data_IF_712748931989
#
_entry.id   IF_712748931989
#
_cell.length_a   1.000
_cell.length_b   1.000
_cell.length_c   1.000
_cell.angle_alpha   90.00
_cell.angle_beta   90.00
_cell.angle_gamma   90.00
#
_symmetry.space_group_name_H-M   'P 1'
#
loop_
_entity.id
_entity.type
_entity.pdbx_description
1 polymer ?
#
# COMPACT_ATOMS: atom_id res chain seq x y z
N UNK A 1 -3.64 31.50 -16.26
CA UNK A 1 -2.43 30.88 -15.03
C UNK A 1 -2.91 29.65 -14.78
N UNK A 2 -3.85 29.29 -14.52
CA UNK A 2 -3.99 27.56 -14.19
C UNK A 2 -4.19 26.87 -15.35
N UNK A 3 -4.05 26.97 -16.26
CA UNK A 3 -4.25 25.77 -17.15
C UNK A 3 -3.00 25.97 -18.11
N UNK A 4 -2.14 26.69 -17.97
CA UNK A 4 -0.24 26.75 -18.41
C UNK A 4 0.24 25.66 -17.19
N UNK A 5 -0.12 25.78 -16.13
CA UNK A 5 0.31 24.80 -15.13
C UNK A 5 -0.05 23.56 -15.14
N UNK A 6 -0.84 23.12 -15.78
CA UNK A 6 -1.73 21.80 -16.37
C UNK A 6 -1.03 21.16 -17.07
N UNK A 7 -0.53 21.94 -18.19
CA UNK A 7 0.24 21.68 -19.40
C UNK A 7 2.05 21.18 -18.96
N UNK A 8 2.13 21.98 -17.78
CA UNK A 8 3.70 21.68 -17.49
C UNK A 8 3.74 20.25 -16.29
N UNK A 9 2.19 19.84 -15.53
CA UNK A 9 2.24 18.87 -14.56
C UNK A 9 2.19 17.70 -15.40
N UNK A 10 1.55 17.40 -16.66
CA UNK A 10 1.58 16.72 -17.54
C UNK A 10 2.56 15.23 -18.26
N UNK A 11 4.13 15.89 -17.50
CA UNK A 11 5.29 15.50 -17.90
C UNK A 11 5.45 14.48 -16.80
N UNK A 12 5.03 14.03 -15.86
CA UNK A 12 5.43 13.43 -14.65
C UNK A 12 4.16 13.09 -13.77
N UNK A 13 3.27 12.26 -14.25
CA UNK A 13 2.17 11.65 -13.50
C UNK A 13 2.15 10.63 -12.69
N UNK A 14 3.20 9.57 -13.12
CA UNK A 14 2.98 8.82 -12.56
C UNK A 14 4.69 7.83 -12.11
N UNK A 15 5.00 7.67 -10.71
CA UNK A 15 5.79 7.00 -10.64
C UNK A 15 6.55 6.26 -11.66
N UNK A 16 6.27 5.06 -11.93
CA UNK A 16 6.22 4.75 -13.30
C UNK A 16 6.72 5.39 -14.72
N UNK A 17 6.41 6.31 -15.28
CA UNK A 17 6.96 7.69 -16.14
C UNK A 17 8.34 7.90 -15.38
N UNK A 18 8.32 8.25 -14.22
CA UNK A 18 10.06 8.46 -14.08
C UNK A 18 11.28 7.31 -14.15
N UNK A 19 10.22 5.90 -13.98
CA UNK A 19 11.46 5.01 -14.30
C UNK A 19 11.83 4.61 -15.58
N UNK A 20 11.07 5.08 -16.47
CA UNK A 20 11.36 4.89 -18.35
C UNK A 20 12.38 5.86 -18.87
N UNK A 21 12.11 7.03 -17.63
CA UNK A 21 13.19 8.45 -18.08
C UNK A 21 14.53 8.04 -17.74
N UNK A 22 15.53 8.80 -18.53
CA UNK A 22 16.92 8.61 -18.30
C UNK A 22 17.21 9.95 -17.16
N UNK A 23 16.88 10.92 -17.74
CA UNK A 23 17.03 12.02 -16.46
C UNK A 23 15.45 12.67 -16.46
N UNK A 24 15.73 13.29 -15.55
CA UNK A 24 14.53 13.75 -14.94
C UNK A 24 14.60 15.41 -14.11
N UNK A 25 14.16 16.66 -14.42
CA UNK A 25 14.72 18.22 -13.69
C UNK A 25 13.68 17.64 -12.46
N UNK A 26 12.45 17.14 -12.40
CA UNK A 26 11.62 17.30 -11.64
C UNK A 26 11.36 15.44 -11.01
N UNK A 27 11.20 15.65 -9.82
CA UNK A 27 10.82 13.94 -9.80
C UNK A 27 8.90 14.74 -8.72
N UNK A 28 7.81 14.36 -9.24
CA UNK A 28 6.74 14.49 -8.53
C UNK A 28 6.06 13.06 -8.19
N UNK A 29 5.78 12.86 -6.43
CA UNK A 29 5.71 12.05 -5.98
C UNK A 29 3.66 12.05 -5.45
N UNK A 30 3.34 11.25 -6.61
CA UNK A 30 2.07 11.61 -6.55
C UNK A 30 0.93 10.01 -5.99
N UNK A 31 2.00 9.04 -6.08
CA UNK A 31 0.95 7.63 -5.12
C UNK A 31 2.38 7.18 -4.17
N UNK A 32 1.88 6.54 -3.33
CA UNK A 32 2.84 5.70 -1.99
C UNK A 32 4.09 5.00 -3.07
N UNK A 33 5.27 4.97 -3.15
CA UNK A 33 6.44 4.20 -3.43
C UNK A 33 5.95 2.64 -2.67
N UNK A 34 5.98 1.70 -3.55
CA UNK A 34 6.38 0.28 -2.80
C UNK A 34 7.19 0.27 -1.63
N UNK A 35 8.34 1.06 -1.52
CA UNK A 35 9.21 0.94 -0.29
C UNK A 35 10.30 2.24 -0.21
N UNK A 36 10.63 2.51 0.81
CA UNK A 36 11.88 3.72 1.21
C UNK A 36 12.61 3.20 0.20
N UNK A 37 13.28 2.30 0.38
CA UNK A 37 14.52 1.61 -0.33
C UNK A 37 14.45 2.02 -1.91
N UNK A 38 13.09 1.68 -2.64
CA UNK A 38 12.84 2.26 -4.29
C UNK A 38 12.96 3.66 -4.20
N UNK A 39 12.54 4.46 -3.67
CA UNK A 39 12.03 5.75 -3.51
C UNK A 39 13.77 6.34 -3.50
N UNK A 40 14.35 6.01 -2.51
CA UNK A 40 15.62 6.11 -2.40
C UNK A 40 16.87 5.75 -3.57
N UNK A 41 16.71 4.78 -4.12
CA UNK A 41 17.20 4.00 -5.30
C UNK A 41 16.71 5.09 -6.63
N UNK A 42 15.52 5.24 -6.32
CA UNK A 42 15.02 6.31 -7.88
C UNK A 42 15.47 7.73 -7.76
N UNK A 43 15.56 8.39 -6.25
CA UNK A 43 16.25 9.73 -6.20
C UNK A 43 17.54 9.35 -6.21
N UNK A 44 18.26 8.58 -6.16
CA UNK A 44 19.86 8.41 -6.06
C UNK A 44 20.24 7.82 -7.51
N UNK A 45 19.78 7.23 -8.63
CA UNK A 45 19.83 7.12 -9.73
C UNK A 45 19.33 8.16 -10.86
N UNK A 46 18.36 9.06 -10.73
CA UNK A 46 17.96 9.67 -11.63
C UNK A 46 18.18 11.62 -11.33
N UNK A 47 18.49 11.44 -10.08
CA UNK A 47 19.04 12.69 -9.32
C UNK A 47 18.50 13.85 -9.51
N UNK A 48 16.91 14.34 -9.75
CA UNK A 48 16.35 15.12 -10.02
C UNK A 48 16.55 16.37 -8.82
N UNK A 49 16.34 17.31 -9.66
CA UNK A 49 17.13 18.62 -9.60
C UNK A 49 16.11 19.33 -8.32
N UNK A 50 14.56 18.89 -8.43
CA UNK A 50 13.80 18.87 -7.79
C UNK A 50 12.63 18.04 -7.33
N UNK A 51 12.03 17.82 -6.26
CA UNK A 51 11.55 16.81 -5.24
C UNK A 51 10.14 18.02 -4.88
N UNK A 52 8.50 17.06 -5.82
CA UNK A 52 7.39 17.69 -5.33
C UNK A 52 6.94 17.18 -4.61
N UNK A 53 6.22 16.89 -3.22
CA UNK A 53 5.25 16.28 -2.99
C UNK A 53 3.91 16.70 -3.21
N UNK A 54 2.99 15.52 -4.42
CA UNK A 54 1.87 15.85 -4.60
C UNK A 54 0.99 15.53 -3.08
N UNK A 55 -0.20 15.14 -2.99
CA UNK A 55 -1.50 15.11 -1.92
C UNK A 55 -0.96 13.89 -2.28
N UNK A 56 -0.76 12.80 -1.12
CA UNK A 56 -0.52 11.02 -0.99
C UNK A 56 -2.48 11.07 -0.79
N UNK A 57 -3.05 9.98 -1.40
CA UNK A 57 -3.83 8.96 -0.67
C UNK A 57 -3.52 8.64 0.32
N UNK A 58 -3.91 9.37 1.58
CA UNK A 58 -3.37 8.52 2.68
C UNK A 58 -4.58 7.16 3.20
N UNK A 59 -5.94 6.69 2.34
CA UNK A 59 -6.53 5.56 2.63
C UNK A 59 -6.30 4.30 2.68
N UNK A 60 -4.90 4.20 3.70
CA UNK A 60 -4.39 2.74 3.81
C UNK A 60 -5.22 2.37 5.07
N UNK A 61 -5.76 0.49 3.96
CA UNK A 61 -6.34 -0.21 4.50
C UNK A 61 -6.04 -1.18 5.69
N UNK A 62 -5.48 -1.29 6.89
CA UNK A 62 -5.20 -2.40 7.08
C UNK A 62 -5.34 -2.62 8.60
N UNK A 63 -5.65 -3.66 8.57
CA UNK A 63 -6.33 -4.66 9.65
C UNK A 63 -5.38 -5.15 10.82
N UNK A 64 -6.44 -5.20 12.11
CA UNK A 64 -5.47 -5.84 13.58
C UNK A 64 -5.23 -6.80 13.30
N UNK A 65 -4.42 -7.86 14.08
CA UNK A 65 -4.23 -9.12 13.87
C UNK A 65 -5.50 -9.90 14.73
N UNK A 66 -5.95 -8.89 15.88
CA UNK A 66 -7.44 -9.17 16.24
C UNK A 66 -8.63 -9.26 15.45
N UNK A 67 -8.86 -8.71 14.28
CA UNK A 67 -9.84 -8.37 13.49
C UNK A 67 -9.44 -9.99 12.48
N UNK A 68 -8.35 -9.95 12.14
CA UNK A 68 -8.21 -11.38 11.30
C UNK A 68 -8.51 -12.59 12.11
N UNK A 69 -8.31 -12.70 13.31
CA UNK A 69 -8.71 -13.64 14.34
C UNK A 69 -10.46 -13.72 14.21
N UNK A 70 -10.76 -12.37 14.55
CA UNK A 70 -12.22 -12.16 14.64
C UNK A 70 -13.16 -13.03 13.37
N UNK A 71 -12.26 -12.31 12.16
CA UNK A 71 -12.98 -12.66 10.61
C UNK A 71 -12.71 -14.64 10.51
N UNK A 72 -11.79 -15.07 10.92
CA UNK A 72 -11.51 -16.05 10.83
C UNK A 72 -12.42 -17.14 12.12
N UNK A 73 -12.29 -17.01 13.10
CA UNK A 73 -13.25 -17.27 13.77
C UNK A 73 -14.72 -17.34 13.20
N UNK A 74 -15.73 -16.25 13.04
CA UNK A 74 -16.75 -16.60 12.21
C UNK A 74 -17.36 -17.16 10.98
N UNK A 75 -15.94 -17.25 10.11
CA UNK A 75 -16.19 -18.34 9.13
C UNK A 75 -16.01 -19.27 9.29
N UNK A 76 -15.25 -19.72 10.68
CA UNK A 76 -15.15 -21.40 11.10
C UNK A 76 -16.47 -21.87 11.76
N UNK A 77 -17.30 -20.67 11.94
CA UNK A 77 -18.64 -21.35 13.07
C UNK A 77 -19.46 -21.18 12.55
N UNK A 78 -19.87 -20.34 11.29
CA UNK A 78 -20.90 -20.22 10.93
C UNK A 78 -20.89 -20.87 9.23
N UNK A 79 -19.73 -21.44 8.88
CA UNK A 79 -19.69 -22.15 7.93
C UNK A 79 -19.50 -21.32 6.72
N UNK A 80 -20.43 -21.33 5.40
CA UNK A 80 -20.07 -20.72 4.46
C UNK A 80 -20.74 -19.25 4.90
N UNK A 81 -20.08 -18.60 4.42
CA UNK A 81 -20.89 -17.32 4.71
C UNK A 81 -20.91 -16.17 3.28
N UNK A 82 -22.18 -15.46 2.69
CA UNK A 82 -22.41 -15.41 2.19
C UNK A 82 -22.08 -13.64 2.15
N UNK A 83 -21.55 -12.94 1.24
CA UNK A 83 -21.23 -11.46 1.78
C UNK A 83 -22.01 -10.55 1.03
N UNK A 84 -23.18 -10.68 1.95
CA UNK A 84 -24.54 -9.95 1.72
C UNK A 84 -24.82 -8.30 2.99
N UNK A 85 -25.50 -7.79 2.65
CA UNK A 85 -25.34 -6.30 3.48
C UNK A 85 -25.53 -7.09 5.24
N UNK A 86 -26.54 -8.01 5.24
CA UNK A 86 -26.41 -8.52 6.40
C UNK A 86 -25.55 -8.92 7.04
N UNK A 87 -24.54 -9.71 6.33
CA UNK A 87 -22.94 -10.08 7.18
C UNK A 87 -22.18 -8.64 6.75
N UNK A 88 -22.20 -7.76 6.17
CA UNK A 88 -21.44 -6.81 6.51
C UNK A 88 -21.59 -6.13 7.81
N UNK A 89 -23.16 -5.34 8.10
CA UNK A 89 -23.66 -5.51 9.35
C UNK A 89 -23.31 -5.62 10.09
N UNK A 90 -23.32 -6.83 10.40
CA UNK A 90 -22.74 -8.37 11.28
C UNK A 90 -21.21 -7.83 11.41
N UNK A 91 -20.50 -7.68 10.93
CA UNK A 91 -19.17 -7.68 10.67
C UNK A 91 -18.79 -5.82 11.34
N UNK A 92 -19.44 -4.92 10.99
CA UNK A 92 -19.30 -3.54 11.27
C UNK A 92 -19.48 -3.59 12.58
N UNK A 93 -20.89 -4.58 13.13
CA UNK A 93 -21.28 -4.45 14.90
C UNK A 93 -19.73 -4.95 15.34
N UNK A 94 -19.20 -5.60 14.72
CA UNK A 94 -17.85 -6.30 15.40
C UNK A 94 -16.46 -5.13 15.53
N UNK A 95 -16.65 -4.07 14.92
CA UNK A 95 -15.90 -2.94 14.62
C UNK A 95 -14.88 -3.18 13.32
N UNK A 96 -15.34 -4.35 12.33
CA UNK A 96 -14.62 -4.46 10.94
C UNK A 96 -15.33 -3.32 10.46
N UNK A 97 -14.52 -2.46 9.45
CA UNK A 97 -15.52 -1.78 8.73
C UNK A 97 -15.54 -2.56 7.19
N UNK A 98 -16.41 -2.48 6.03
CA UNK A 98 -16.27 -3.17 4.99
C UNK A 98 -14.65 -3.33 4.44
N UNK A 99 -14.07 -1.83 4.16
CA UNK A 99 -12.87 -2.05 3.23
C UNK A 99 -12.03 -3.11 3.98
N UNK A 100 -12.10 -2.94 5.63
CA UNK A 100 -11.00 -4.20 6.43
C UNK A 100 -11.33 -5.69 6.24
N UNK A 101 -13.13 -5.86 6.15
CA UNK A 101 -13.21 -7.22 5.82
C UNK A 101 -12.81 -7.55 4.83
N UNK A 102 -12.85 -6.68 3.08
CA UNK A 102 -12.57 -7.10 2.34
C UNK A 102 -10.91 -7.64 2.04
N UNK A 103 -9.72 -6.82 2.51
CA UNK A 103 -8.81 -6.91 2.73
C UNK A 103 -8.62 -8.14 3.22
N UNK A 104 -9.16 -8.66 4.74
CA UNK A 104 -8.81 -9.67 5.20
C UNK A 104 -9.50 -10.79 4.69
N UNK A 105 -10.83 -11.01 3.48
CA UNK A 105 -11.06 -12.01 2.85
C UNK A 105 -10.12 -12.45 1.69
N UNK A 106 -9.37 -11.27 1.45
CA UNK A 106 -8.24 -11.35 0.23
C UNK A 106 -7.46 -12.11 0.45
N UNK A 107 -6.44 -11.66 1.76
CA UNK A 107 -5.34 -12.03 2.19
C UNK A 107 -5.41 -13.73 2.72
N UNK A 108 -6.78 -13.89 3.30
CA UNK A 108 -6.95 -15.10 3.55
C UNK A 108 -7.57 -16.59 2.24
N UNK A 109 -7.62 -15.53 1.33
CA UNK A 109 -7.69 -16.12 -0.15
C UNK A 109 -6.40 -16.50 -0.39
N UNK A 110 -5.74 -15.77 -0.98
CA UNK A 110 -4.04 -15.58 -1.01
C UNK A 110 -3.30 -16.34 -0.34
N UNK A 111 -3.43 -16.97 1.08
CA UNK A 111 -2.72 -17.95 1.56
C UNK A 111 -3.62 -19.18 2.04
N UNK A 112 -4.56 -19.09 0.55
CA UNK A 112 -5.85 -20.28 0.77
C UNK A 112 -5.96 -20.49 2.15
N UNK A 113 -6.51 -20.16 2.76
CA UNK A 113 -7.31 -20.35 4.11
C UNK A 113 -8.70 -20.28 3.80
N UNK A 114 -9.24 -19.28 3.02
CA UNK A 114 -10.64 -19.61 2.47
C UNK A 114 -10.67 -19.68 1.01
N UNK A 115 -11.98 -20.26 0.34
CA UNK A 115 -12.00 -20.39 -0.77
C UNK A 115 -13.38 -19.57 -1.12
N UNK A 116 -13.40 -18.43 -2.18
CA UNK A 116 -14.64 -17.35 -2.43
C UNK A 116 -15.14 -17.91 -3.79
N UNK A 117 -16.53 -18.45 -3.89
CA UNK A 117 -17.13 -19.16 -4.63
C UNK A 117 -18.75 -18.22 -4.68
N UNK A 118 -19.52 -18.17 -5.67
CA UNK A 118 -20.80 -17.02 -5.97
C UNK A 118 -20.99 -16.56 -4.58
N UNK A 119 -20.40 -15.46 -4.17
CA UNK A 119 -20.42 -14.37 -3.35
C UNK A 119 -20.32 -15.01 -1.59
N UNK A 120 -20.36 -16.26 -1.24
CA UNK A 120 -19.64 -17.26 -0.45
C UNK A 120 -18.70 -17.06 0.02
N UNK A 121 -17.61 -17.48 1.30
CA UNK A 121 -16.93 -17.55 1.46
C UNK A 121 -17.06 -18.80 2.33
N UNK A 122 -15.70 -19.99 2.19
CA UNK A 122 -15.86 -21.32 2.67
C UNK A 122 -14.20 -21.28 3.23
N UNK A 123 -14.38 -22.10 4.22
CA UNK A 123 -12.64 -22.48 4.91
C UNK A 123 -12.28 -23.55 3.54
N UNK A 124 -11.09 -23.39 3.86
CA UNK A 124 -10.20 -24.78 3.03
C UNK A 124 -9.99 -25.84 3.60
N UNK A 125 -10.23 -26.90 2.91
CA UNK A 125 -10.67 -28.16 3.83
C UNK A 125 -9.10 -28.79 4.13
N UNK A 126 -8.36 -27.89 3.72
CA UNK A 126 -6.68 -28.50 3.95
C UNK A 126 -5.72 -27.48 4.26
N UNK A 127 -6.79 -26.10 5.04
CA UNK A 127 -6.19 -25.18 5.50
C UNK A 127 -4.73 -25.34 6.35
N UNK A 128 -3.17 -25.56 5.37
CA UNK A 128 -2.52 -25.16 6.25
C UNK A 128 -1.80 -23.91 7.06
N UNK A 129 -1.36 -24.13 7.60
CA UNK A 129 -0.61 -22.90 8.96
C UNK A 129 0.18 -21.76 7.78
N UNK A 130 -0.49 -20.85 7.12
CA UNK A 130 0.32 -19.96 6.50
C UNK A 130 0.22 -18.67 7.03
N UNK A 131 1.71 -18.00 6.86
CA UNK A 131 1.67 -16.64 7.89
C UNK A 131 1.59 -15.48 7.14
N UNK A 132 0.53 -14.88 7.33
CA UNK A 132 -0.44 -14.12 6.70
C UNK A 132 0.44 -12.88 5.99
N UNK A 133 1.95 -12.61 6.08
CA UNK A 133 2.82 -11.84 5.40
C UNK A 133 3.25 -12.70 4.18
N UNK A 134 2.86 -14.00 3.87
CA UNK A 134 2.94 -14.42 2.50
C UNK A 134 2.16 -13.58 1.25
N UNK A 135 1.10 -13.47 1.98
CA UNK A 135 0.02 -12.96 1.15
C UNK A 135 0.39 -11.34 0.23
N UNK A 136 0.65 -11.16 -1.38
CA UNK A 136 0.45 -10.30 -1.49
C UNK A 136 0.23 -8.54 -1.26
N UNK A 137 -0.98 -9.21 -1.05
CA UNK A 137 -2.34 -7.77 -0.64
C UNK A 137 -1.45 -7.41 0.78
N UNK A 138 -1.31 -8.81 1.73
CA UNK A 138 -0.94 -8.06 2.99
C UNK A 138 0.32 -7.58 2.78
N UNK A 139 1.56 -7.66 2.12
CA UNK A 139 2.99 -7.16 2.03
C UNK A 139 2.70 -5.58 1.43
N UNK A 140 1.87 -5.50 -0.10
CA UNK A 140 1.31 -4.07 -0.34
C UNK A 140 1.11 -3.26 0.54
N UNK A 141 -0.45 -3.85 1.21
CA UNK A 141 -1.04 -2.85 2.78
C UNK A 141 0.32 -2.22 3.55
N UNK A 142 1.04 -3.52 4.17
CA UNK A 142 1.69 -2.94 5.12
C UNK A 142 3.04 -1.91 4.71
N UNK A 143 3.60 -2.07 3.56
CA UNK A 143 4.64 -1.27 2.64
C UNK A 143 3.88 0.01 2.61
N UNK A 144 2.49 -0.12 2.17
CA UNK A 144 2.15 1.51 2.00
C UNK A 144 2.00 2.40 3.31
N UNK A 145 1.78 1.50 4.21
CA UNK A 145 1.54 2.03 5.99
C UNK A 145 2.74 2.54 5.94
N UNK A 146 3.55 1.96 6.20
CA UNK A 146 5.35 2.17 6.30
C UNK A 146 5.69 3.40 5.69
N UNK A 147 5.23 3.27 4.57
CA UNK A 147 5.29 4.74 3.86
C UNK A 147 5.06 5.95 4.21
N UNK A 148 3.63 5.54 4.39
CA UNK A 148 2.73 6.54 5.11
C UNK A 148 2.98 7.38 6.42
N UNK A 149 3.63 6.26 7.41
CA UNK A 149 4.51 6.77 8.67
C UNK A 149 5.65 7.21 8.36
N UNK A 150 6.35 7.07 7.08
CA UNK A 150 7.70 7.46 7.12
C UNK A 150 7.39 8.83 6.72
N UNK A 151 6.59 9.27 5.67
CA UNK A 151 6.32 10.79 5.22
C UNK A 151 5.72 11.29 6.65
N UNK A 152 4.64 10.93 7.43
CA UNK A 152 3.95 11.61 8.89
C UNK A 152 5.06 11.66 9.74
N UNK A 153 5.73 10.88 9.86
CA UNK A 153 6.53 11.09 11.05
C UNK A 153 8.10 11.98 10.90
N UNK A 154 8.34 11.78 9.73
CA UNK A 154 9.28 12.50 9.90
C UNK A 154 9.43 14.11 8.76
N UNK A 155 10.46 14.76 9.85
CA UNK A 155 10.11 16.77 9.09
C UNK A 155 10.49 16.81 7.61
N UNK A 156 9.97 17.82 7.32
CA UNK A 156 10.18 18.59 5.84
C UNK A 156 12.19 18.84 5.91
N UNK A 157 12.43 18.90 7.25
CA UNK A 157 14.38 18.73 7.13
C UNK A 157 14.86 17.75 7.02
N UNK A 158 14.44 16.40 7.83
CA UNK A 158 15.27 15.44 7.55
C UNK A 158 14.58 14.95 6.01
N UNK A 159 13.65 14.79 5.92
CA UNK A 159 13.09 14.48 4.27
C UNK A 159 14.47 15.30 3.58
N UNK A 160 14.47 16.67 3.15
CA UNK A 160 15.68 17.08 2.60
C UNK A 160 16.82 16.28 3.21
N UNK A 161 17.39 16.08 4.17
CA UNK A 161 18.64 15.73 4.52
C UNK A 161 19.23 14.59 3.83
N UNK A 162 17.39 13.50 4.17
CA UNK A 162 17.62 11.84 3.78
C UNK A 162 17.69 11.97 1.56
N UNK A 163 17.21 13.17 0.95
CA UNK A 163 17.10 13.27 -0.13
C UNK A 163 18.29 13.55 -0.83
N UNK A 164 18.63 14.71 -0.01
CA UNK A 164 20.16 14.98 -0.31
C UNK A 164 21.20 13.87 -0.31
N UNK A 165 21.26 13.55 0.63
CA UNK A 165 22.45 12.08 0.93
C UNK A 165 21.98 11.10 0.03
N UNK A 166 20.89 10.94 -0.52
CA UNK A 166 20.42 10.03 -1.28
C UNK A 166 21.05 10.37 -2.86
N UNK A 167 20.97 11.49 -2.91
CA UNK A 167 21.70 11.67 -4.40
C UNK A 167 23.22 12.31 -4.10
N UNK A 168 23.92 12.18 -3.24
CA UNK A 168 25.69 12.03 -3.11
C UNK A 168 26.14 11.24 -3.02
N UNK A 169 25.42 10.05 -2.48
CA UNK A 169 26.39 8.57 -2.20
C UNK A 169 27.54 7.90 -3.20
N UNK A 170 26.03 7.96 -4.57
CA UNK A 170 27.04 7.59 -5.64
C UNK A 170 27.76 8.78 -6.59
N UNK A 171 28.14 9.96 -5.82
CA UNK A 171 29.08 10.75 -6.40
C UNK A 171 30.44 10.33 -6.06
N UNK A 172 30.61 9.11 -5.52
CA UNK A 172 31.89 8.70 -4.02
C UNK A 172 32.42 7.35 -4.92
N UNK A 173 31.50 6.73 -5.78
CA UNK A 173 31.77 5.37 -6.16
C UNK A 173 32.42 5.59 -7.94
N UNK A 174 32.00 6.60 -8.48
CA UNK A 174 32.60 6.68 -10.00
C UNK A 174 33.75 7.11 -10.04
#
# INVERSE_FOLDING_TARGET
MYEQRKNQLQLATSYTLALETDEIETLVIDQFPSSKEELLNLITSKKPGNIVMAPLDSNVTFASREKFVTVYKVVKQHGPITLNNQMMNYFMRLGISKNELLFILQVFFEVELVIIRNDSVFLADSATKRDLSEAPTYQSQKSKLEMLEFFELTTWSELKTTFKTAREEMAYES
#
